data_IF_509649257196
#
_entry.id   IF_509649257196
#
_cell.length_a   1.000
_cell.length_b   1.000
_cell.length_c   1.000
_cell.angle_alpha   90.00
_cell.angle_beta   90.00
_cell.angle_gamma   90.00
#
_symmetry.space_group_name_H-M   'P 1'
#
loop_
_entity.id
_entity.type
_entity.pdbx_description
1 polymer ?
#
# COMPACT_ATOMS: atom_id res chain seq x y z
N UNK A 1 13.60 -61.20 6.15
CA UNK A 1 13.15 -60.05 5.44
C UNK A 1 11.80 -59.13 5.53
N UNK A 2 10.96 -59.84 6.37
CA UNK A 2 9.97 -59.35 6.96
C UNK A 2 10.38 -57.93 8.29
N UNK A 3 10.72 -58.00 8.60
CA UNK A 3 11.26 -57.28 9.85
C UNK A 3 12.33 -56.05 9.22
N UNK A 4 12.74 -55.91 8.08
CA UNK A 4 13.57 -55.17 7.26
C UNK A 4 12.53 -54.26 6.86
N UNK A 5 11.37 -55.10 6.14
CA UNK A 5 10.54 -53.90 5.24
C UNK A 5 10.20 -53.36 6.26
N UNK A 6 9.28 -53.68 7.30
CA UNK A 6 8.80 -52.88 8.57
C UNK A 6 9.45 -52.16 9.19
N UNK A 7 10.77 -52.03 9.30
CA UNK A 7 11.57 -50.86 9.85
C UNK A 7 11.79 -49.40 8.67
N UNK A 8 11.84 -50.14 7.37
CA UNK A 8 11.86 -48.71 5.94
C UNK A 8 10.42 -48.53 6.07
N UNK A 9 9.13 -49.26 6.74
CA UNK A 9 7.92 -48.36 6.20
C UNK A 9 7.60 -47.80 7.42
N UNK A 10 8.38 -48.23 8.73
CA UNK A 10 8.44 -47.23 9.62
C UNK A 10 9.21 -46.10 9.78
N UNK A 11 10.01 -45.97 8.96
CA UNK A 11 11.12 -45.28 8.76
C UNK A 11 10.69 -43.79 7.31
N UNK A 12 9.71 -44.38 6.30
CA UNK A 12 9.00 -43.76 5.41
C UNK A 12 7.63 -42.87 5.86
N UNK A 13 7.55 -43.63 7.27
CA UNK A 13 6.15 -43.35 7.78
C UNK A 13 6.44 -42.43 8.69
N UNK A 14 7.49 -42.54 9.55
CA UNK A 14 8.25 -41.16 10.32
C UNK A 14 8.48 -40.15 9.52
N UNK A 15 9.35 -40.50 8.40
CA UNK A 15 9.65 -39.28 7.49
C UNK A 15 8.36 -38.37 6.32
N UNK A 16 7.20 -38.68 6.57
CA UNK A 16 5.73 -38.58 6.57
C UNK A 16 5.32 -37.84 7.35
N UNK A 17 6.75 -37.07 8.50
CA UNK A 17 5.52 -36.06 9.43
C UNK A 17 4.69 -35.21 8.63
N UNK A 18 3.55 -35.38 8.39
CA UNK A 18 2.49 -34.45 8.02
C UNK A 18 3.25 -33.17 8.47
N UNK A 19 3.60 -32.08 8.03
CA UNK A 19 3.99 -30.93 8.52
C UNK A 19 3.04 -30.24 9.42
N UNK A 20 3.42 -30.46 10.60
CA UNK A 20 2.50 -29.90 11.49
C UNK A 20 1.95 -28.61 11.63
N UNK A 21 0.83 -28.00 11.93
CA UNK A 21 0.22 -26.84 11.26
C UNK A 21 1.19 -25.82 11.71
N UNK A 22 1.68 -26.34 13.15
CA UNK A 22 2.39 -24.93 14.01
C UNK A 22 3.65 -24.93 12.94
N UNK A 23 3.99 -25.73 11.89
CA UNK A 23 5.21 -25.68 11.52
C UNK A 23 4.99 -25.43 10.20
N UNK A 24 4.02 -24.76 9.14
CA UNK A 24 3.64 -24.50 8.07
C UNK A 24 3.53 -23.12 7.50
N UNK A 25 4.62 -23.03 7.03
CA UNK A 25 4.88 -21.34 6.49
C UNK A 25 3.71 -20.67 6.04
N UNK A 26 2.92 -21.32 5.47
CA UNK A 26 1.48 -21.22 5.08
C UNK A 26 0.13 -20.63 5.74
N UNK A 27 0.32 -21.64 6.86
CA UNK A 27 -0.97 -21.56 7.76
C UNK A 27 0.24 -20.12 8.91
N UNK A 28 1.24 -20.30 9.12
CA UNK A 28 2.47 -19.33 10.17
C UNK A 28 2.60 -18.02 9.39
N UNK A 29 2.37 -17.89 8.41
CA UNK A 29 2.87 -16.54 7.76
C UNK A 29 2.19 -16.41 6.64
N UNK A 30 2.10 -16.99 5.40
CA UNK A 30 1.24 -16.24 4.35
C UNK A 30 -0.50 -15.97 4.82
N UNK A 31 -1.20 -17.31 5.24
CA UNK A 31 -2.73 -16.89 5.72
C UNK A 31 -2.49 -15.02 6.39
N UNK A 32 -1.87 -15.42 7.96
CA UNK A 32 -2.43 -13.96 8.68
C UNK A 32 -1.36 -13.26 7.49
N UNK A 33 -0.49 -13.00 6.93
CA UNK A 33 -0.57 -12.02 6.39
C UNK A 33 -1.19 -11.26 5.37
N UNK A 34 -2.18 -11.93 4.39
CA UNK A 34 -3.33 -11.72 3.93
C UNK A 34 -4.49 -11.33 4.94
N UNK A 35 -4.63 -11.56 5.95
CA UNK A 35 -5.60 -11.38 7.05
C UNK A 35 -5.61 -9.86 7.37
N UNK A 36 -4.44 -10.07 8.31
CA UNK A 36 -4.12 -8.74 8.15
C UNK A 36 -3.93 -7.21 6.71
N UNK A 37 -2.83 -7.51 5.84
CA UNK A 37 -3.18 -6.95 4.86
C UNK A 37 -4.48 -6.61 4.49
N UNK A 38 -4.93 -7.68 3.66
CA UNK A 38 -6.47 -7.37 3.24
C UNK A 38 -7.23 -6.52 4.34
N UNK A 39 -7.33 -6.35 5.86
CA UNK A 39 -8.37 -5.84 6.32
C UNK A 39 -7.47 -4.31 6.30
N UNK A 40 -6.27 -4.01 6.71
CA UNK A 40 -5.57 -2.88 6.63
C UNK A 40 -5.91 -1.79 5.01
N UNK A 41 -5.67 -2.66 3.98
CA UNK A 41 -5.69 -1.65 3.08
C UNK A 41 -7.10 -1.37 2.37
N UNK A 42 -8.04 -2.07 3.05
CA UNK A 42 -9.20 -1.48 3.02
C UNK A 42 -9.53 0.22 3.44
N UNK A 43 -8.44 0.90 3.65
CA UNK A 43 -8.50 2.19 3.91
C UNK A 43 -8.03 2.90 2.12
N UNK A 44 -7.81 2.13 1.69
CA UNK A 44 -8.38 2.45 -0.14
C UNK A 44 -10.13 2.82 -0.71
N UNK A 45 -10.73 2.34 0.06
CA UNK A 45 -11.73 2.44 -0.38
C UNK A 45 -12.56 3.70 0.25
N UNK A 46 -11.70 4.54 1.01
CA UNK A 46 -12.40 5.98 1.24
C UNK A 46 -13.01 6.76 0.05
N UNK A 47 -12.54 6.53 -1.14
CA UNK A 47 -12.66 7.82 -2.34
C UNK A 47 -14.70 6.59 -2.47
N UNK A 48 -15.21 5.77 -2.29
CA UNK A 48 -16.38 4.85 -2.23
C UNK A 48 -17.44 6.03 -1.78
N UNK A 49 -17.08 5.97 -0.60
CA UNK A 49 -18.05 6.51 0.54
C UNK A 49 -17.42 8.10 1.28
N UNK A 50 -16.42 8.54 0.75
CA UNK A 50 -16.32 9.92 0.96
C UNK A 50 -17.38 10.81 0.94
N UNK A 51 -17.91 10.84 -0.37
CA UNK A 51 -18.96 11.90 -0.33
C UNK A 51 -20.32 11.66 0.36
N UNK A 52 -20.67 10.27 0.76
CA UNK A 52 -21.81 10.00 1.30
C UNK A 52 -21.49 10.58 3.20
N UNK A 53 -20.22 10.24 3.51
CA UNK A 53 -20.10 10.99 4.84
C UNK A 53 -20.13 12.46 4.79
N UNK A 54 -19.42 13.28 3.68
CA UNK A 54 -20.09 14.61 3.66
C UNK A 54 -21.03 15.27 3.87
N UNK A 55 -21.93 14.41 2.95
CA UNK A 55 -23.58 14.74 2.74
C UNK A 55 -24.30 14.55 3.98
N UNK A 56 -24.13 12.93 4.75
CA UNK A 56 -24.44 12.78 5.81
C UNK A 56 -24.18 13.79 7.13
N UNK A 57 -23.16 14.22 7.44
CA UNK A 57 -22.60 14.79 8.37
C UNK A 57 -22.70 16.65 8.20
N UNK A 58 -23.00 17.00 6.79
CA UNK A 58 -23.39 18.49 6.49
C UNK A 58 -21.77 19.37 6.48
N UNK A 59 -21.01 18.34 5.26
CA UNK A 59 -19.58 19.07 5.35
C UNK A 59 -19.29 19.26 4.20
N UNK A 60 -18.04 19.66 3.43
CA UNK A 60 -17.37 19.45 2.28
C UNK A 60 -16.75 18.37 2.22
N UNK A 61 -16.65 17.60 1.20
CA UNK A 61 -16.17 16.32 0.48
C UNK A 61 -14.43 16.92 0.84
N UNK A 62 -13.99 17.81 0.53
CA UNK A 62 -12.93 18.50 0.81
C UNK A 62 -12.37 18.25 2.19
N UNK A 63 -13.26 19.05 3.22
CA UNK A 63 -12.90 18.51 4.49
C UNK A 63 -13.09 17.23 4.83
N UNK A 64 -13.80 16.18 4.26
CA UNK A 64 -13.85 14.70 4.82
C UNK A 64 -12.37 14.35 4.27
N UNK A 65 -12.13 14.48 3.14
CA UNK A 65 -10.83 13.47 2.54
C UNK A 65 -9.49 13.92 3.16
N UNK A 66 -9.33 15.13 4.10
CA UNK A 66 -8.24 15.14 5.11
C UNK A 66 -8.65 13.63 6.34
N UNK A 67 -9.62 13.41 6.55
CA UNK A 67 -9.39 12.00 7.41
C UNK A 67 -8.93 10.97 6.75
N UNK A 68 -8.51 10.48 5.11
CA UNK A 68 -7.94 9.84 4.86
C UNK A 68 -6.51 10.25 4.41
N UNK A 69 -6.29 11.92 4.10
CA UNK A 69 -4.69 11.90 4.06
C UNK A 69 -4.02 11.79 5.50
N UNK A 70 -4.85 12.06 6.58
CA UNK A 70 -4.67 11.67 8.04
C UNK A 70 -4.25 10.23 8.11
N UNK A 71 -5.16 9.70 7.58
CA UNK A 71 -4.97 8.05 8.22
C UNK A 71 -3.87 7.18 7.11
N UNK A 72 -3.18 7.83 5.98
CA UNK A 72 -1.91 7.32 5.35
C UNK A 72 -0.76 8.15 5.95
N UNK A 73 -1.19 9.73 6.19
CA UNK A 73 0.26 9.97 7.25
C UNK A 73 0.53 9.47 8.73
N UNK A 74 -0.42 8.71 9.08
CA UNK A 74 -0.35 7.86 10.77
C UNK A 74 -0.02 6.85 10.74
N UNK A 75 -0.15 6.37 8.94
CA UNK A 75 0.29 4.68 8.74
C UNK A 75 2.07 4.57 8.58
N UNK A 76 2.03 5.75 7.56
CA UNK A 76 4.35 5.53 7.50
C UNK A 76 4.57 6.40 8.84
N UNK A 77 3.85 7.14 9.84
CA UNK A 77 4.93 7.57 11.07
C UNK A 77 4.64 6.63 12.10
N UNK A 78 3.50 5.91 12.45
CA UNK A 78 3.39 4.99 13.32
C UNK A 78 4.99 4.00 13.00
N UNK A 79 4.36 3.37 11.46
CA UNK A 79 5.18 2.66 11.35
C UNK A 79 6.86 2.56 11.29
N UNK A 80 6.91 3.84 11.28
CA UNK A 80 8.69 4.65 11.33
C UNK A 80 8.62 4.36 13.00
N UNK A 81 8.22 5.16 13.47
CA UNK A 81 8.17 5.53 15.10
C UNK A 81 7.89 3.85 15.76
N UNK A 82 7.34 3.32 14.97
CA UNK A 82 7.02 1.58 16.58
C UNK A 82 7.62 0.41 15.63
N UNK A 83 8.23 1.05 14.78
CA UNK A 83 9.22 -0.02 13.88
C UNK A 83 10.09 -1.17 15.05
N UNK A 84 10.69 -0.68 15.90
CA UNK A 84 11.49 -1.37 16.68
C UNK A 84 10.16 -1.93 17.73
N UNK A 85 8.84 -1.84 17.72
CA UNK A 85 8.42 -2.44 18.73
C UNK A 85 7.90 -3.60 17.90
N UNK A 86 7.62 -3.62 16.61
CA UNK A 86 7.81 -4.68 15.64
C UNK A 86 9.04 -5.73 15.65
N UNK A 87 9.87 -5.46 15.59
CA UNK A 87 11.43 -5.98 16.06
C UNK A 87 11.59 -6.64 16.59
N UNK A 88 10.84 -6.29 18.04
CA UNK A 88 10.87 -6.99 19.37
C UNK A 88 10.10 -7.90 19.25
N UNK A 89 8.64 -7.51 19.39
CA UNK A 89 7.72 -8.17 19.58
C UNK A 89 6.41 -8.49 18.08
N UNK A 90 6.61 -9.71 17.09
CA UNK A 90 5.42 -9.37 16.14
C UNK A 90 4.02 -9.33 16.73
N UNK A 91 3.86 -10.28 18.27
CA UNK A 91 2.55 -10.65 18.52
C UNK A 91 1.91 -8.90 18.98
N UNK A 92 3.08 -8.34 20.01
CA UNK A 92 2.30 -7.30 20.53
C UNK A 92 2.29 -6.05 19.55
N UNK A 93 2.88 -6.33 18.08
CA UNK A 93 2.38 -5.26 17.04
C UNK A 93 1.32 -5.44 16.07
N UNK A 94 1.00 -6.94 15.61
CA UNK A 94 -0.22 -7.23 15.35
C UNK A 94 -1.63 -7.07 16.39
N UNK A 95 -1.78 -7.01 17.77
CA UNK A 95 -2.32 -6.74 18.53
C UNK A 95 -3.20 -5.90 18.21
N UNK A 96 -1.42 -4.75 18.76
CA UNK A 96 -1.88 -2.97 18.40
C UNK A 96 -2.40 -2.99 17.40
N UNK A 97 -1.98 -3.29 15.67
CA UNK A 97 -2.89 -3.20 15.30
C UNK A 97 -4.14 -3.54 15.01
N UNK A 98 -4.07 -4.64 15.18
CA UNK A 98 -6.27 -4.89 15.33
C UNK A 98 -7.02 -4.48 16.26
N UNK A 99 -6.50 -3.55 17.15
CA UNK A 99 -7.26 -2.92 18.47
C UNK A 99 -7.55 -1.37 17.68
N UNK A 100 -5.99 -1.06 17.40
CA UNK A 100 -6.37 0.49 16.96
C UNK A 100 -7.14 0.35 15.59
N UNK A 101 -7.18 -0.52 14.26
CA UNK A 101 -7.66 -0.34 13.64
C UNK A 101 -9.41 -0.67 13.30
N UNK A 102 -9.50 -1.93 14.41
CA UNK A 102 -11.04 -1.73 14.86
C UNK A 102 -11.83 -0.84 15.57
N UNK A 103 -10.97 0.36 16.13
CA UNK A 103 -10.95 1.12 17.21
C UNK A 103 -11.46 2.32 16.62
N UNK A 104 -10.67 2.43 15.83
CA UNK A 104 -10.56 3.64 14.98
C UNK A 104 -11.85 3.18 13.47
N UNK A 105 -12.11 2.02 13.58
CA UNK A 105 -13.62 2.09 12.34
C UNK A 105 -14.18 2.22 12.84
N UNK A 106 -14.68 2.13 14.40
CA UNK A 106 -15.79 1.71 15.20
C UNK A 106 -16.50 3.41 15.36
N UNK A 107 -15.02 4.04 16.31
CA UNK A 107 -15.00 4.89 16.56
C UNK A 107 -15.55 6.13 15.63
N UNK A 108 -15.18 6.22 14.07
CA UNK A 108 -15.19 7.05 12.96
C UNK A 108 -16.80 6.59 12.87
N UNK A 109 -17.37 5.65 12.74
CA UNK A 109 -18.91 4.99 12.91
C UNK A 109 -19.80 5.65 13.86
N UNK A 110 -19.55 5.75 14.92
CA UNK A 110 -19.84 7.01 16.14
C UNK A 110 -19.92 7.81 16.09
N UNK A 111 -18.38 8.75 15.07
CA UNK A 111 -18.66 9.83 15.16
C UNK A 111 -19.82 10.85 13.72
N UNK A 112 -19.74 9.68 12.73
CA UNK A 112 -20.59 9.75 11.74
C UNK A 112 -21.96 9.67 12.32
N UNK A 113 -22.22 8.93 13.12
CA UNK A 113 -23.89 8.69 13.43
C UNK A 113 -24.35 10.35 14.12
N UNK A 114 -23.15 10.61 14.86
CA UNK A 114 -23.58 11.59 15.77
C UNK A 114 -23.46 13.12 15.60
N UNK A 115 -22.56 12.99 13.95
CA UNK A 115 -22.58 14.06 12.63
C UNK A 115 -23.82 14.05 11.88
N UNK A 116 -24.28 13.52 11.67
CA UNK A 116 -25.67 13.02 11.33
C UNK A 116 -26.76 13.69 12.03
N UNK A 117 -26.74 12.91 13.76
CA UNK A 117 -27.98 14.09 14.46
C UNK A 117 -27.78 15.70 14.59
N UNK A 118 -26.45 15.64 14.68
CA UNK A 118 -25.77 17.17 14.33
C UNK A 118 -25.23 17.96 13.24
N UNK A 119 -25.97 18.01 12.41
CA UNK A 119 -25.06 18.42 11.09
C UNK A 119 -24.38 19.87 11.22
N UNK A 120 -23.05 19.54 10.66
CA UNK A 120 -22.15 20.86 10.71
C UNK A 120 -21.45 20.70 11.56
N UNK A 121 -21.44 19.61 13.08
CA UNK A 121 -20.97 19.80 14.13
C UNK A 121 -19.21 19.65 13.56
N UNK A 122 -18.53 20.52 14.25
CA UNK A 122 -16.98 20.24 14.27
C UNK A 122 -16.24 19.24 15.00
N UNK A 123 -17.46 18.82 16.33
CA UNK A 123 -16.76 17.54 17.07
C UNK A 123 -16.90 16.50 16.05
N UNK A 124 -17.83 16.21 15.25
CA UNK A 124 -18.13 15.22 14.68
C UNK A 124 -17.05 14.90 13.34
N UNK A 125 -16.79 15.70 12.87
CA UNK A 125 -15.25 16.19 11.91
C UNK A 125 -14.31 15.90 12.56
N UNK A 126 -13.78 16.15 13.97
CA UNK A 126 -12.47 16.46 14.25
C UNK A 126 -12.17 14.75 14.81
N UNK A 127 -13.09 14.51 15.70
CA UNK A 127 -13.56 13.16 15.98
C UNK A 127 -13.60 11.93 14.74
N UNK A 128 -13.67 12.39 13.45
CA UNK A 128 -13.38 11.31 12.37
C UNK A 128 -11.78 11.57 12.18
N UNK A 129 -10.92 12.34 12.14
CA UNK A 129 -9.78 12.79 12.01
C UNK A 129 -9.03 11.82 12.98
N UNK A 130 -9.62 11.94 14.24
CA UNK A 130 -8.98 11.11 15.60
C UNK A 130 -9.08 9.94 15.31
N UNK A 131 -10.69 9.03 14.96
CA UNK A 131 -10.58 8.04 15.04
C UNK A 131 -10.28 7.41 13.43
N UNK A 132 -10.33 7.63 12.56
CA UNK A 132 -10.09 6.87 11.27
C UNK A 132 -8.24 7.80 10.77
N UNK A 133 -8.03 8.96 11.19
CA UNK A 133 -7.22 9.40 10.79
C UNK A 133 -5.90 9.17 11.93
N UNK A 134 -6.21 9.24 13.10
CA UNK A 134 -5.04 9.23 14.00
C UNK A 134 -5.42 7.31 14.53
N UNK A 135 -6.07 7.09 14.67
CA UNK A 135 -6.19 5.42 15.54
C UNK A 135 -5.92 4.67 14.72
N UNK A 136 -6.93 4.54 13.76
CA UNK A 136 -7.01 3.87 12.59
C UNK A 136 -5.67 3.87 12.07
N UNK A 137 -4.93 4.56 11.82
CA UNK A 137 -3.65 5.01 10.81
C UNK A 137 -2.29 4.59 12.07
N UNK A 138 -2.88 4.43 13.30
CA UNK A 138 -1.76 3.90 14.04
C UNK A 138 -1.81 2.35 13.90
N UNK A 139 -2.74 1.65 13.46
CA UNK A 139 -3.43 0.45 13.31
C UNK A 139 -3.22 -0.06 11.94
N UNK A 140 -2.55 1.19 11.06
CA UNK A 140 -2.61 0.53 9.58
C UNK A 140 -0.93 0.10 9.65
N UNK A 141 -0.02 1.41 10.32
CA UNK A 141 1.45 1.67 9.86
C UNK A 141 2.06 0.05 11.21
N UNK A 142 1.43 -0.46 12.04
CA UNK A 142 1.64 -1.81 13.41
C UNK A 142 1.20 -2.86 12.54
N UNK A 143 0.44 -3.05 11.67
CA UNK A 143 -0.24 -4.28 10.95
C UNK A 143 0.50 -4.05 9.84
N UNK A 144 1.20 -3.13 9.17
CA UNK A 144 1.84 -3.47 7.80
C UNK A 144 3.52 -4.16 8.39
N UNK A 145 4.28 -3.87 9.17
CA UNK A 145 5.30 -4.42 9.44
C UNK A 145 5.50 -5.72 9.43
N UNK A 146 4.87 -6.50 10.66
CA UNK A 146 5.02 -7.39 11.21
C UNK A 146 4.54 -9.08 10.33
N UNK A 147 3.90 -9.13 9.00
CA UNK A 147 3.27 -9.94 8.08
C UNK A 147 4.78 -10.18 7.38
N UNK A 148 5.31 -8.95 6.48
CA UNK A 148 6.27 -8.59 5.83
C UNK A 148 7.52 -9.00 6.58
N UNK A 149 7.64 -8.85 7.66
CA UNK A 149 8.98 -9.35 8.25
C UNK A 149 9.09 -10.84 8.53
N UNK A 150 7.87 -11.08 8.93
CA UNK A 150 7.33 -12.73 9.22
C UNK A 150 7.69 -13.38 7.80
N UNK A 151 7.04 -13.11 7.02
CA UNK A 151 7.23 -13.54 5.47
C UNK A 151 8.69 -13.87 4.82
N UNK A 152 9.53 -12.91 5.01
CA UNK A 152 10.81 -12.55 4.88
C UNK A 152 11.38 -13.61 5.69
N UNK A 153 11.38 -13.81 6.68
CA UNK A 153 11.96 -15.44 7.61
C UNK A 153 11.50 -16.35 7.16
N UNK A 154 10.26 -17.01 7.30
CA UNK A 154 9.56 -17.38 6.16
C UNK A 154 10.53 -18.94 4.65
N UNK A 155 10.43 -17.22 4.41
CA UNK A 155 10.90 -17.16 2.83
C UNK A 155 12.39 -17.06 2.17
N UNK A 156 13.43 -17.31 2.82
CA UNK A 156 14.52 -16.67 2.75
C UNK A 156 15.15 -16.90 1.26
N UNK A 157 14.92 -18.00 0.51
CA UNK A 157 15.03 -18.27 -0.77
C UNK A 157 14.13 -17.41 -1.46
N UNK A 158 12.99 -16.73 -1.72
CA UNK A 158 12.21 -15.78 -2.27
C UNK A 158 11.09 -14.79 -1.79
N UNK A 159 12.41 -14.13 -1.04
CA UNK A 159 12.12 -12.61 -0.28
C UNK A 159 11.13 -12.15 -1.03
N UNK A 160 11.63 -11.64 -1.92
CA UNK A 160 10.57 -10.72 -2.84
C UNK A 160 9.40 -11.05 -3.01
N UNK A 161 9.08 -12.56 -3.70
CA UNK A 161 7.46 -13.62 -3.92
C UNK A 161 7.27 -13.20 -2.59
N UNK A 162 7.59 -13.49 -1.41
CA UNK A 162 6.94 -13.52 -0.57
C UNK A 162 6.32 -12.19 -0.16
N UNK A 163 7.38 -11.31 0.01
CA UNK A 163 6.48 -9.95 -0.03
C UNK A 163 5.49 -9.06 -0.72
N UNK A 164 5.94 -9.68 -2.05
CA UNK A 164 5.21 -9.53 -2.79
C UNK A 164 3.06 -10.04 -2.59
N UNK A 165 3.33 -11.19 -2.52
CA UNK A 165 2.27 -11.75 -2.26
C UNK A 165 1.50 -10.96 -0.68
N UNK A 166 1.90 -11.24 0.69
CA UNK A 166 1.78 -10.27 1.57
C UNK A 166 1.01 -8.72 1.31
N UNK A 167 2.30 -7.87 0.60
CA UNK A 167 1.96 -6.80 0.41
C UNK A 167 0.73 -6.80 -0.90
N UNK A 168 0.51 -7.34 -1.94
CA UNK A 168 -0.34 -8.25 -2.85
C UNK A 168 -1.75 -8.20 -2.13
N UNK A 169 -2.22 -8.41 -0.96
CA UNK A 169 -3.33 -8.39 -0.11
C UNK A 169 -3.59 -7.18 0.42
N UNK A 170 -3.14 -6.09 0.61
CA UNK A 170 -3.40 -4.89 0.68
C UNK A 170 -3.58 -3.77 -0.38
N UNK A 171 -3.14 -4.40 -1.54
CA UNK A 171 -3.38 -3.60 -3.12
C UNK A 171 -5.08 -4.68 -3.30
N UNK A 172 -5.12 -5.78 -3.19
CA UNK A 172 -6.03 -6.45 -3.44
C UNK A 172 -7.20 -6.36 -2.71
N UNK A 173 -6.88 -5.50 -1.30
CA UNK A 173 -8.31 -5.19 -0.09
C UNK A 173 -9.48 -4.67 -0.72
N UNK A 174 -9.08 -3.41 -1.67
CA UNK A 174 -9.95 -2.79 -2.38
C UNK A 174 -10.61 -3.23 -3.74
N UNK A 175 -10.42 -4.19 -4.28
CA UNK A 175 -11.28 -4.79 -5.08
C UNK A 175 -12.04 -6.07 -4.31
N UNK A 176 -11.55 -6.29 -3.08
CA UNK A 176 -12.84 -7.02 -2.73
C UNK A 176 -13.79 -6.84 -1.87
N UNK A 177 -13.12 -5.24 -0.99
CA UNK A 177 -14.01 -4.51 0.06
C UNK A 177 -14.83 -3.79 -0.97
N UNK A 178 -14.80 -3.22 -1.65
CA UNK A 178 -15.44 -2.19 -2.72
C UNK A 178 -17.22 -2.62 -3.10
N UNK A 179 -17.10 -3.73 -3.52
CA UNK A 179 -18.63 -4.24 -3.70
C UNK A 179 -19.52 -4.26 -2.46
N UNK A 180 -18.25 -4.90 -1.92
CA UNK A 180 -19.04 -5.39 -0.35
C UNK A 180 -19.82 -4.00 0.07
N UNK A 181 -18.86 -2.95 0.15
CA UNK A 181 -19.07 -1.83 1.16
C UNK A 181 -20.26 -1.10 0.62
N UNK A 182 -19.82 -1.60 -1.10
CA UNK A 182 -21.28 -0.29 -1.77
C UNK A 182 -22.52 -1.31 -1.63
N UNK A 183 -22.52 -2.86 -1.89
CA UNK A 183 -23.78 -3.55 -0.92
C UNK A 183 -24.34 -3.01 0.14
N UNK A 184 -23.52 -2.92 1.30
CA UNK A 184 -23.88 -2.46 2.57
C UNK A 184 -24.38 -1.16 2.64
N UNK A 185 -23.52 -0.22 1.90
CA UNK A 185 -24.20 1.11 2.06
C UNK A 185 -25.64 1.35 0.90
N UNK A 186 -26.44 0.95 0.06
CA UNK A 186 -26.86 0.40 -0.90
C UNK A 186 -28.72 -0.18 0.32
N UNK A 187 -27.98 -1.44 1.08
CA UNK A 187 -29.20 -2.54 1.61
C UNK A 187 -29.56 -1.74 2.93
N UNK A 188 -28.38 -1.07 3.86
CA UNK A 188 -28.84 -1.06 5.18
C UNK A 188 -29.43 -0.03 5.92
N UNK A 189 -30.21 0.76 4.58
CA UNK A 189 -31.07 1.82 4.89
C UNK A 189 -30.53 3.23 5.46
N UNK A 190 -31.69 3.71 6.08
CA UNK A 190 -31.09 5.32 6.56
C UNK A 190 -30.20 5.07 7.55
N UNK A 191 -28.96 5.79 7.48
CA UNK A 191 -27.76 5.52 8.26
C UNK A 191 -26.49 4.48 7.82
N UNK A 192 -26.93 4.19 6.63
CA UNK A 192 -26.36 3.01 6.32
C UNK A 192 -24.71 3.30 6.31
N UNK A 193 -24.20 4.10 6.54
CA UNK A 193 -22.81 4.73 5.97
C UNK A 193 -22.33 4.53 7.70
N UNK A 194 -22.77 4.44 9.31
CA UNK A 194 -22.10 4.47 9.97
C UNK A 194 -22.63 3.31 10.54
N UNK A 195 -23.60 2.62 9.92
CA UNK A 195 -23.50 0.96 10.98
C UNK A 195 -22.85 0.29 9.64
N UNK A 196 -22.52 0.46 8.49
CA UNK A 196 -21.26 0.10 7.51
C UNK A 196 -19.92 -0.03 8.66
N UNK A 197 -19.82 1.08 8.83
CA UNK A 197 -18.32 1.39 9.49
C UNK A 197 -18.39 0.44 10.73
N UNK A 198 -19.40 0.07 11.78
CA UNK A 198 -19.60 -0.81 12.56
C UNK A 198 -19.46 -2.20 12.33
N UNK A 199 -20.13 -2.44 11.72
CA UNK A 199 -19.91 -3.75 11.17
C UNK A 199 -18.70 -4.20 10.80
N UNK A 200 -18.39 -3.51 9.88
CA UNK A 200 -16.94 -3.78 9.25
C UNK A 200 -15.33 -3.57 10.71
N UNK A 201 -15.60 -2.89 11.81
CA UNK A 201 -14.89 -2.76 12.77
C UNK A 201 -14.83 -4.05 13.24
N UNK A 202 -15.91 -4.73 13.14
CA UNK A 202 -16.29 -6.34 13.78
C UNK A 202 -15.45 -6.78 12.91
N UNK A 203 -16.02 -7.11 11.86
CA UNK A 203 -15.43 -8.53 10.95
C UNK A 203 -13.87 -8.14 10.55
N UNK A 204 -13.00 -6.67 10.39
CA UNK A 204 -11.89 -6.44 10.69
C UNK A 204 -10.73 -7.31 11.72
N UNK A 205 -11.93 -6.57 13.12
CA UNK A 205 -10.98 -7.52 14.43
C UNK A 205 -10.94 -8.75 14.12
N UNK A 206 -12.18 -9.57 14.09
CA UNK A 206 -11.78 -10.90 14.03
C UNK A 206 -10.77 -11.17 12.97
N UNK A 207 -11.06 -10.60 11.91
CA UNK A 207 -9.70 -10.89 10.44
C UNK A 207 -8.62 -11.09 11.27
N UNK A 208 -8.04 -9.65 12.01
CA UNK A 208 -6.93 -9.58 12.48
C UNK A 208 -6.41 -10.13 13.54
N UNK A 209 -7.55 -10.69 14.26
CA UNK A 209 -7.07 -11.50 15.32
C UNK A 209 -6.90 -12.20 15.41
N UNK A 210 -7.76 -12.86 14.40
CA UNK A 210 -7.08 -14.84 13.78
C UNK A 210 -5.39 -14.61 13.54
N UNK A 211 -5.57 -13.36 12.42
CA UNK A 211 -4.45 -13.17 11.61
C UNK A 211 -3.04 -13.23 12.63
N UNK A 212 -3.28 -12.39 13.62
CA UNK A 212 -2.38 -12.25 15.19
C UNK A 212 -2.62 -13.37 16.20
N UNK A 213 -2.86 -14.57 15.91
CA UNK A 213 -2.86 -15.77 16.57
C UNK A 213 -2.10 -16.80 16.05
N UNK A 214 -2.25 -16.69 14.38
CA UNK A 214 -2.14 -17.79 13.29
C UNK A 214 -0.43 -17.22 12.92
N UNK A 215 0.11 -15.41 13.13
CA UNK A 215 1.05 -15.18 13.25
C UNK A 215 2.57 -15.96 14.20
N UNK A 216 3.49 -16.31 13.28
CA UNK A 216 4.30 -17.06 13.76
C UNK A 216 5.63 -16.82 12.83
N UNK A 217 7.12 -16.30 14.30
CA UNK A 217 7.80 -16.50 13.19
C UNK A 217 8.84 -18.34 12.94
N UNK A 218 10.09 -18.34 12.08
CA UNK A 218 10.61 -20.11 11.76
C UNK A 218 10.36 -20.46 13.29
N UNK A 219 10.62 -21.85 13.56
CA UNK A 219 11.10 -22.41 14.42
C UNK A 219 12.68 -22.23 14.51
N UNK A 220 13.54 -21.85 15.44
CA UNK A 220 14.73 -22.07 15.18
C UNK A 220 15.71 -20.55 14.98
N UNK A 221 14.33 -19.95 14.46
CA UNK A 221 14.93 -18.33 14.79
C UNK A 221 15.28 -17.69 16.20
N UNK A 222 16.48 -17.32 16.20
CA UNK A 222 16.62 -16.25 17.69
C UNK A 222 16.75 -15.30 16.58
N UNK A 223 16.17 -14.23 17.30
CA UNK A 223 17.27 -12.93 16.95
C UNK A 223 18.94 -13.07 17.41
N UNK A 224 19.51 -12.64 16.58
CA UNK A 224 21.08 -12.29 16.87
C UNK A 224 21.29 -12.09 18.53
N UNK A 225 21.48 -13.02 19.54
CA UNK A 225 21.61 -12.63 20.98
C UNK A 225 23.00 -12.71 21.05
N UNK A 226 23.61 -11.00 21.00
CA UNK A 226 24.80 -11.25 21.12
C UNK A 226 24.50 -10.14 23.05
N UNK A 227 24.96 -10.20 23.81
CA UNK A 227 25.41 -9.27 24.91
C UNK A 227 25.56 -8.14 24.24
N UNK A 228 25.76 -7.26 22.82
CA UNK A 228 26.00 -6.45 22.06
C UNK A 228 24.70 -5.51 22.08
N UNK A 229 24.49 -3.95 22.51
CA UNK A 229 23.71 -3.23 22.31
C UNK A 229 23.23 -3.41 20.80
N UNK A 230 22.15 -4.06 20.01
CA UNK A 230 21.97 -3.82 18.61
C UNK A 230 22.14 -2.14 18.08
N UNK A 231 22.97 -2.63 17.41
CA UNK A 231 23.29 -1.30 16.73
C UNK A 231 22.10 -0.01 16.44
N UNK A 232 21.98 0.84 16.29
CA UNK A 232 21.28 1.94 16.83
C UNK A 232 20.76 2.11 15.15
N UNK A 233 19.78 2.02 14.77
CA UNK A 233 19.09 2.81 13.27
C UNK A 233 20.23 3.41 12.27
N UNK A 234 20.33 4.42 12.98
CA UNK A 234 21.79 5.72 12.56
C UNK A 234 23.05 4.65 12.04
N UNK A 235 23.35 3.82 13.16
CA UNK A 235 25.24 2.92 12.69
C UNK A 235 24.13 1.96 11.80
N UNK A 236 23.65 1.36 11.82
CA UNK A 236 23.06 0.54 10.54
C UNK A 236 22.98 1.28 9.00
N UNK A 237 22.47 2.77 9.20
CA UNK A 237 22.33 3.36 7.84
C UNK A 237 23.89 3.61 7.58
N UNK A 238 24.64 3.92 8.41
CA UNK A 238 25.88 4.31 8.62
C UNK A 238 27.08 3.34 7.67
N UNK A 239 26.71 2.03 8.23
CA UNK A 239 27.30 0.73 7.64
C UNK A 239 27.14 1.13 6.26
N UNK A 240 27.29 2.33 5.24
CA UNK A 240 27.03 2.97 4.28
C UNK A 240 26.82 4.03 3.66
N UNK A 241 27.74 4.95 2.79
CA UNK A 241 27.27 6.04 2.11
C UNK A 241 25.89 6.72 2.48
N UNK A 242 25.36 7.13 3.52
CA UNK A 242 24.65 7.75 4.10
C UNK A 242 22.85 8.66 2.44
N UNK A 243 24.03 8.84 1.39
CA UNK A 243 23.25 8.99 0.17
C UNK A 243 22.75 7.93 -0.45
N UNK A 244 22.90 5.95 -0.14
CA UNK A 244 22.18 5.58 -0.36
C UNK A 244 21.03 5.02 -0.22
N UNK A 245 21.15 5.51 1.33
CA UNK A 245 19.59 5.37 2.01
C UNK A 245 18.87 6.59 1.90
N UNK A 246 19.29 7.69 1.53
CA UNK A 246 18.59 9.12 0.79
C UNK A 246 17.93 8.49 -0.23
N UNK A 247 19.02 7.91 -1.31
CA UNK A 247 18.52 7.66 -2.33
C UNK A 247 17.25 6.87 -2.25
N UNK A 248 17.55 5.63 -1.80
CA UNK A 248 16.36 5.01 -1.63
C UNK A 248 15.32 5.26 -1.02
N UNK A 249 15.01 5.97 0.20
CA UNK A 249 13.93 7.01 0.74
C UNK A 249 13.56 8.21 -0.53
N UNK A 250 13.90 8.72 -0.84
CA UNK A 250 13.83 9.61 -1.79
C UNK A 250 12.81 8.99 -3.31
N UNK A 251 13.96 8.11 -4.30
CA UNK A 251 13.25 7.14 -5.13
C UNK A 251 11.76 6.61 -4.49
N UNK A 252 12.09 6.24 -3.46
CA UNK A 252 9.97 5.45 -3.07
C UNK A 252 9.31 6.43 -2.85
N UNK A 253 9.70 7.69 -2.21
CA UNK A 253 8.69 8.69 -2.26
C UNK A 253 8.23 9.56 -3.04
N UNK A 254 8.84 9.95 -4.34
CA UNK A 254 8.62 10.43 -5.61
C UNK A 254 8.02 8.88 -6.65
N UNK A 255 8.22 7.81 -6.29
CA UNK A 255 7.68 6.53 -7.04
C UNK A 255 6.20 6.94 -6.39
N UNK A 256 5.74 6.92 -5.15
CA UNK A 256 4.71 6.59 -4.29
C UNK A 256 3.48 8.21 -4.83
N UNK A 257 4.08 9.67 -4.53
CA UNK A 257 4.17 10.54 -5.27
C UNK A 257 3.25 10.66 -6.29
N UNK A 258 3.94 10.09 -7.48
CA UNK A 258 3.59 9.86 -8.82
C UNK A 258 2.45 8.97 -9.28
N UNK A 259 2.68 7.82 -8.23
CA UNK A 259 1.82 6.75 -8.23
C UNK A 259 0.37 7.81 -7.53
N UNK A 260 0.29 8.07 -6.55
CA UNK A 260 -0.88 8.68 -6.10
C UNK A 260 -1.63 10.40 -6.55
N UNK A 261 -0.59 10.93 -7.24
CA UNK A 261 -0.91 11.76 -7.92
C UNK A 261 -2.20 11.59 -9.19
N UNK A 262 -1.39 10.30 -9.46
CA UNK A 262 -2.42 9.71 -10.85
C UNK A 262 -3.67 8.65 -10.49
N UNK A 263 -3.57 7.83 -9.17
CA UNK A 263 -4.46 6.92 -8.85
C UNK A 263 -5.81 7.70 -7.85
N UNK A 264 -5.33 8.94 -7.47
CA UNK A 264 -6.43 9.91 -6.79
C UNK A 264 -7.20 10.62 -7.60
N UNK A 265 -6.81 10.57 -9.49
CA UNK A 265 -7.41 11.27 -10.35
C UNK A 265 -7.51 10.38 -11.58
N UNK A 266 -7.74 9.15 -11.17
CA UNK A 266 -7.76 8.25 -12.24
C UNK A 266 -8.95 8.15 -12.77
N UNK A 267 -10.34 8.13 -11.90
CA UNK A 267 -11.81 8.69 -12.60
C UNK A 267 -11.99 9.88 -13.60
N UNK A 268 -11.50 10.80 -12.96
CA UNK A 268 -11.48 12.07 -13.53
C UNK A 268 -10.94 12.21 -15.05
N UNK A 269 -9.31 11.72 -15.28
CA UNK A 269 -8.70 11.46 -16.00
C UNK A 269 -9.69 10.44 -17.36
N UNK A 270 -10.30 9.80 -16.69
CA UNK A 270 -11.15 8.70 -17.61
C UNK A 270 -12.28 9.24 -17.98
N UNK A 271 -12.23 9.95 -17.49
CA UNK A 271 -13.73 10.97 -17.83
C UNK A 271 -13.12 12.12 -18.89
N UNK A 272 -12.09 12.35 -18.89
CA UNK A 272 -11.73 13.75 -19.81
C UNK A 272 -11.39 12.42 -20.81
N UNK A 273 -11.28 11.43 -21.24
CA UNK A 273 -11.17 10.39 -22.45
C UNK A 273 -12.60 10.15 -23.00
N UNK A 274 -13.62 10.61 -22.59
CA UNK A 274 -15.15 10.52 -22.67
C UNK A 274 -15.77 9.14 -22.39
N UNK A 275 -15.13 8.34 -21.29
CA UNK A 275 -15.49 6.70 -21.03
C UNK A 275 -16.08 6.83 -19.80
N UNK A 276 -16.76 8.02 -19.41
CA UNK A 276 -17.17 7.70 -18.36
C UNK A 276 -18.10 6.38 -17.75
N UNK A 277 -19.05 5.82 -18.95
CA UNK A 277 -19.74 4.50 -18.52
C UNK A 277 -18.80 3.22 -18.29
N UNK A 278 -17.62 3.21 -18.30
CA UNK A 278 -16.48 2.25 -18.01
C UNK A 278 -15.78 2.68 -16.78
N UNK A 279 -15.72 3.77 -16.07
CA UNK A 279 -14.52 4.24 -14.93
C UNK A 279 -14.70 3.22 -14.03
N UNK A 280 -15.08 2.58 -13.95
CA UNK A 280 -15.83 1.17 -12.37
C UNK A 280 -14.69 -0.26 -13.27
N UNK A 281 -15.14 0.23 -14.48
CA UNK A 281 -13.90 -1.03 -15.10
C UNK A 281 -12.48 -0.86 -14.98
N UNK A 282 -12.18 0.29 -15.30
CA UNK A 282 -11.00 1.25 -15.30
C UNK A 282 -10.75 0.97 -14.19
N UNK A 283 -10.94 1.79 -13.30
CA UNK A 283 -10.63 1.16 -12.01
C UNK A 283 -10.64 -0.52 -10.84
N UNK A 284 -11.60 -1.01 -11.31
CA UNK A 284 -10.97 -2.23 -11.09
C UNK A 284 -10.12 -2.87 -11.52
N UNK A 285 -9.56 -2.92 -12.80
CA UNK A 285 -8.11 -3.59 -13.49
C UNK A 285 -6.91 -2.56 -13.22
N UNK A 286 -7.08 -1.05 -12.77
CA UNK A 286 -5.87 -0.71 -12.28
C UNK A 286 -5.48 -1.15 -10.99
N UNK A 287 -6.59 -1.23 -10.33
CA UNK A 287 -6.30 -2.25 -8.70
C UNK A 287 -6.15 -3.68 -8.80
N UNK A 288 -6.13 -4.31 -10.15
CA UNK A 288 -5.57 -5.96 -10.60
C UNK A 288 -4.31 -5.66 -10.79
N UNK A 289 -3.83 -4.68 -11.36
CA UNK A 289 -2.57 -4.12 -12.29
C UNK A 289 -1.49 -3.88 -10.50
N UNK A 290 -2.34 -2.81 -9.91
CA UNK A 290 -1.46 -2.42 -8.47
C UNK A 290 -1.17 -3.93 -7.91
N UNK A 291 -2.55 -5.17 -7.62
CA UNK A 291 -1.52 -6.13 -6.58
C UNK A 291 -0.64 -6.87 -7.64
N UNK A 292 -0.93 -7.12 -8.59
CA UNK A 292 -0.29 -8.00 -9.72
C UNK A 292 1.18 -7.38 -9.66
N UNK A 293 1.23 -6.28 -9.79
CA UNK A 293 2.55 -5.55 -9.42
C UNK A 293 3.43 -5.52 -8.77
N UNK A 294 2.86 -6.06 -7.59
CA UNK A 294 3.62 -6.56 -6.00
C UNK A 294 4.12 -7.85 -6.53
N UNK A 295 3.47 -8.41 -6.72
CA UNK A 295 3.88 -10.26 -6.94
C UNK A 295 4.83 -9.86 -8.13
N UNK A 296 4.80 -9.64 -9.39
CA UNK A 296 5.29 -9.90 -10.47
C UNK A 296 6.75 -8.93 -10.61
N UNK A 297 6.69 -7.41 -10.29
CA UNK A 297 7.91 -7.09 -9.96
C UNK A 297 8.70 -7.94 -8.75
N UNK A 298 7.93 -7.99 -8.14
CA UNK A 298 8.70 -8.57 -6.26
C UNK A 298 9.37 -10.03 -6.77
N UNK A 299 9.00 -11.07 -7.67
CA UNK A 299 9.04 -12.28 -8.62
C UNK A 299 10.42 -12.25 -9.34
N UNK A 300 9.83 -10.93 -9.65
CA UNK A 300 11.51 -10.95 -10.78
C UNK A 300 12.51 -10.10 -10.61
N UNK A 301 11.99 -9.45 -9.43
CA UNK A 301 13.72 -8.97 -8.69
C UNK A 301 14.15 -10.21 -7.81
N UNK A 302 13.78 -11.04 -7.31
CA UNK A 302 14.30 -12.49 -6.93
C UNK A 302 15.31 -12.83 -7.73
N UNK A 303 15.16 -12.46 -8.98
CA UNK A 303 16.29 -13.18 -9.91
C UNK A 303 16.81 -12.21 -10.95
N UNK A 304 17.33 -10.78 -10.42
CA UNK A 304 18.25 -10.33 -10.64
C UNK A 304 19.45 -9.78 -9.68
N UNK A 305 20.60 -9.78 -9.87
CA UNK A 305 21.85 -9.62 -9.42
C UNK A 305 21.19 -8.34 -8.30
N UNK A 306 21.03 -7.54 -8.73
CA UNK A 306 20.74 -5.84 -7.86
C UNK A 306 18.81 -5.42 -8.41
N UNK A 307 18.39 -5.40 -7.13
CA UNK A 307 17.01 -5.46 -6.98
C UNK A 307 16.76 -3.86 -7.77
N UNK A 308 17.46 -2.85 -7.24
CA UNK A 308 17.49 -1.87 -7.96
C UNK A 308 17.16 -1.49 -9.01
N UNK A 309 17.49 -2.45 -10.34
CA UNK A 309 16.98 -2.64 -11.29
C UNK A 309 15.51 -2.44 -11.59
N UNK A 310 14.65 -3.48 -10.40
CA UNK A 310 13.43 -2.77 -10.99
C UNK A 310 12.62 -1.28 -10.98
N UNK A 311 13.16 -0.54 -9.83
CA UNK A 311 13.01 0.79 -9.83
C UNK A 311 13.02 1.60 -10.72
N UNK A 312 14.22 1.25 -11.46
CA UNK A 312 14.69 1.69 -12.91
C UNK A 312 13.65 1.85 -14.15
N UNK A 313 13.83 0.00 -14.08
CA UNK A 313 12.51 -0.11 -14.92
C UNK A 313 11.50 0.16 -15.07
N UNK A 314 10.44 0.16 -13.67
CA UNK A 314 9.08 1.31 -13.56
C UNK A 314 9.40 2.21 -14.04
N UNK A 315 10.43 2.97 -13.26
CA UNK A 315 10.89 5.16 -14.25
C UNK A 315 10.76 4.85 -15.40
N UNK A 316 12.00 4.28 -16.36
CA UNK A 316 11.68 4.40 -17.75
C UNK A 316 10.42 4.10 -18.21
N UNK A 317 9.98 2.76 -17.68
CA UNK A 317 8.45 2.68 -18.73
C UNK A 317 7.55 4.21 -18.31
N UNK A 318 7.20 4.55 -16.84
CA UNK A 318 6.59 5.18 -16.96
C UNK A 318 6.95 6.53 -17.77
N UNK A 319 7.95 6.93 -17.32
CA UNK A 319 8.27 8.17 -18.41
C UNK A 319 8.26 7.97 -19.70
N UNK A 320 8.53 7.05 -20.53
CA UNK A 320 8.25 6.58 -21.51
C UNK A 320 7.14 6.60 -22.30
N UNK A 321 5.79 6.00 -21.30
CA UNK A 321 4.39 5.86 -21.70
C UNK A 321 4.12 7.41 -21.36
N UNK A 322 4.43 8.23 -20.27
CA UNK A 322 4.14 9.66 -19.99
C UNK A 322 4.34 10.49 -21.48
N UNK A 323 5.65 10.16 -21.99
CA UNK A 323 6.20 10.83 -23.03
C UNK A 323 5.22 10.71 -24.29
N UNK A 324 4.76 9.36 -24.10
CA UNK A 324 4.30 9.22 -25.53
C UNK A 324 2.96 9.57 -25.82
N UNK A 325 2.40 9.78 -24.50
CA UNK A 325 1.04 10.14 -24.33
C UNK A 325 1.04 12.17 -24.40
N UNK A 326 2.12 12.62 -24.30
CA UNK A 326 2.42 14.15 -24.20
C UNK A 326 2.57 14.33 -25.91
N UNK A 327 3.16 13.46 -26.40
CA UNK A 327 4.10 14.03 -27.54
C UNK A 327 2.67 13.36 -28.91
N UNK A 328 1.81 12.70 -28.37
CA UNK A 328 0.57 12.52 -29.08
C UNK A 328 -0.66 12.90 -29.17
N UNK A 329 -0.75 14.12 -27.90
CA UNK A 329 -1.32 15.40 -27.86
C UNK A 329 -2.30 15.34 -26.59
N UNK A 330 -1.62 14.10 -25.95
CA UNK A 330 -1.93 14.35 -24.60
C UNK A 330 -3.73 14.06 -23.96
N UNK A 331 -3.97 14.23 -22.66
CA UNK A 331 -5.26 14.14 -21.92
C UNK A 331 -6.13 15.08 -22.35
N UNK A 332 -6.00 16.43 -22.81
CA UNK A 332 -6.52 17.68 -23.72
C UNK A 332 -7.14 17.00 -25.03
N UNK A 333 -6.28 16.02 -26.07
CA UNK A 333 -6.79 15.93 -27.03
C UNK A 333 -7.24 14.11 -26.54
N UNK A 334 -7.54 13.50 -25.68
CA UNK A 334 -7.96 12.35 -26.06
C UNK A 334 -9.31 12.06 -25.81
N UNK A 335 -10.12 13.09 -25.97
CA UNK A 335 -11.30 12.07 -26.44
C UNK A 335 -11.80 11.89 -27.57
N UNK A 336 -12.78 10.74 -27.96
CA UNK A 336 -12.44 10.32 -29.48
C UNK A 336 -11.32 9.62 -30.11
N UNK A 337 -9.90 10.23 -29.51
CA UNK A 337 -8.83 9.40 -29.94
C UNK A 337 -8.22 8.26 -29.55
N UNK A 338 -8.51 7.15 -30.31
CA UNK A 338 -8.31 5.83 -30.14
C UNK A 338 -7.01 5.38 -29.15
N UNK A 339 -5.75 5.71 -30.52
CA UNK A 339 -4.05 5.85 -29.94
C UNK A 339 -4.14 6.41 -28.51
N UNK A 340 -4.64 7.90 -28.23
CA UNK A 340 -4.42 8.39 -27.01
C UNK A 340 -5.10 7.68 -25.80
N UNK A 341 -6.84 7.57 -26.26
CA UNK A 341 -6.89 6.75 -25.39
C UNK A 341 -6.64 4.86 -24.62
N UNK A 342 -5.98 4.18 -25.62
CA UNK A 342 -4.55 3.32 -25.45
C UNK A 342 -3.50 3.10 -24.35
N UNK A 343 -3.18 4.82 -25.05
CA UNK A 343 -2.05 5.02 -24.09
C UNK A 343 -2.04 5.48 -22.52
N UNK A 344 -3.04 6.28 -22.57
CA UNK A 344 -3.50 6.72 -21.10
C UNK A 344 -3.58 6.03 -20.27
N UNK A 345 -4.62 4.42 -20.81
CA UNK A 345 -5.17 3.45 -20.08
C UNK A 345 -3.94 2.47 -19.68
N UNK A 346 -2.88 2.76 -20.82
CA UNK A 346 -1.70 1.72 -20.42
C UNK A 346 -0.90 2.57 -19.50
N UNK A 347 -0.84 3.75 -19.39
CA UNK A 347 -0.24 4.53 -18.56
C UNK A 347 -0.47 4.64 -17.19
N UNK A 348 -1.97 4.57 -16.76
CA UNK A 348 -2.42 4.32 -15.63
C UNK A 348 -2.24 2.76 -15.20
N UNK A 349 -2.47 1.83 -16.14
CA UNK A 349 -2.12 0.64 -16.00
C UNK A 349 -0.71 0.55 -14.61
N UNK A 350 0.45 0.70 -16.17
CA UNK A 350 1.65 1.31 -15.67
C UNK A 350 2.32 2.01 -14.16
N UNK A 351 1.64 2.47 -14.15
CA UNK A 351 1.77 3.58 -12.75
C UNK A 351 1.51 2.59 -11.79
N UNK A 352 -0.12 2.37 -12.24
CA UNK A 352 -0.54 0.98 -10.61
C UNK A 352 0.61 -0.12 -10.54
N UNK A 353 1.15 -0.73 -11.46
CA UNK A 353 2.03 -1.58 -11.13
C UNK A 353 2.97 -1.26 -10.64
N UNK A 354 3.56 -0.09 -11.18
CA UNK A 354 4.89 0.64 -10.59
C UNK A 354 4.95 0.87 -9.23
N UNK A 355 3.50 1.62 -8.84
CA UNK A 355 3.32 1.78 -7.70
C UNK A 355 3.20 0.34 -6.67
N UNK A 356 2.60 -1.04 -7.04
CA UNK A 356 2.29 -1.90 -6.21
C UNK A 356 4.01 -2.23 -5.49
N UNK A 357 4.75 -2.85 -7.13
CA UNK A 357 6.07 -3.47 -7.05
C UNK A 357 7.49 -2.82 -7.03
N UNK A 358 7.13 -0.76 -6.38
CA UNK A 358 7.64 -0.08 -5.63
C UNK A 358 7.70 -0.71 -4.15
N UNK A 359 6.59 -0.64 -3.50
CA UNK A 359 5.93 -1.04 -2.49
C UNK A 359 6.45 -2.09 -1.71
N UNK A 360 6.27 -3.18 -2.75
CA UNK A 360 6.85 -4.67 -2.14
C UNK A 360 8.28 -5.00 -2.47
N UNK A 361 8.78 -4.13 -3.47
CA UNK A 361 10.43 -4.24 -3.25
C UNK A 361 11.45 -3.57 -2.33
N UNK A 362 10.64 -2.34 -1.89
CA UNK A 362 11.49 -1.75 -0.82
C UNK A 362 12.03 -2.13 0.49
N UNK A 363 11.36 -3.53 1.11
CA UNK A 363 11.79 -4.08 2.19
C UNK A 363 12.92 -5.14 1.71
N UNK A 364 12.94 -5.50 0.64
CA UNK A 364 13.63 -6.41 0.18
C UNK A 364 15.20 -5.87 0.21
N UNK A 365 14.95 -4.63 -0.93
CA UNK A 365 16.24 -3.45 -1.30
C UNK A 365 16.96 -3.16 0.19
N UNK A 366 16.04 -2.72 1.35
CA UNK A 366 16.41 -2.64 2.36
C UNK A 366 17.35 -4.05 3.24
N UNK A 367 17.06 -5.24 3.09
CA UNK A 367 17.30 -6.21 3.59
C UNK A 367 18.26 -7.03 2.63
N UNK A 368 19.15 -6.40 1.11
CA UNK A 368 19.89 -7.05 0.29
C UNK A 368 21.10 -5.71 0.51
N UNK A 369 20.57 -4.48 1.33
CA UNK A 369 21.55 -3.60 1.64
C UNK A 369 22.81 -3.34 2.79
N UNK A 370 21.44 -3.75 4.02
CA UNK A 370 21.62 -3.36 5.49
C UNK A 370 21.49 -4.44 6.13
N UNK A 371 20.97 -5.61 5.55
CA UNK A 371 20.33 -7.04 6.38
C UNK A 371 19.65 -7.37 7.39
N UNK A 372 19.07 -8.19 7.57
CA UNK A 372 17.95 -8.80 8.00
C UNK A 372 17.99 -7.86 9.64
N UNK A 373 18.73 -7.53 10.38
CA UNK A 373 19.24 -8.16 11.78
C UNK A 373 17.96 -6.55 12.60
N UNK A 374 18.13 -5.41 11.70
CA UNK A 374 17.05 -4.35 11.71
C UNK A 374 16.21 -3.89 10.75
N UNK A 375 15.53 -4.98 10.22
CA UNK A 375 14.45 -4.45 9.35
C UNK A 375 13.20 -3.79 9.22
N UNK A 376 12.60 -4.02 10.09
CA UNK A 376 11.16 -3.76 10.34
C UNK A 376 11.33 -2.57 10.90
N UNK A 377 12.86 -1.70 11.63
CA UNK A 377 12.69 -0.65 12.14
C UNK A 377 13.22 0.42 10.81
N UNK A 378 14.02 -0.23 10.44
CA UNK A 378 14.74 0.38 8.39
C UNK A 378 13.32 0.42 7.89
N UNK A 379 12.67 -0.27 7.28
CA UNK A 379 12.14 -0.52 6.74
C UNK A 379 10.17 0.27 6.99
N UNK A 380 10.17 0.73 8.61
CA UNK A 380 9.39 1.59 9.10
C UNK A 380 9.66 3.00 8.80
N UNK A 381 10.69 3.42 9.06
CA UNK A 381 11.17 4.83 8.77
C UNK A 381 11.30 5.08 7.68
N UNK A 382 11.71 3.91 6.97
CA UNK A 382 11.33 4.22 5.14
C UNK A 382 9.92 4.34 4.89
N UNK A 383 9.20 3.79 5.26
CA UNK A 383 7.51 4.34 5.70
C UNK A 383 7.09 5.52 5.35
N UNK A 384 7.75 6.17 6.67
CA UNK A 384 8.06 8.23 6.51
C UNK A 384 7.72 8.42 5.12
N UNK A 385 8.51 7.93 4.35
CA UNK A 385 8.65 8.23 2.50
C UNK A 385 6.96 8.40 2.09
N UNK A 386 6.51 7.18 2.58
CA UNK A 386 4.81 6.78 2.22
C UNK A 386 4.01 7.63 3.03
N UNK A 387 4.16 8.52 4.39
CA UNK A 387 3.41 9.26 4.93
C UNK A 387 3.43 10.52 4.25
N UNK A 388 4.31 11.20 4.12
CA UNK A 388 4.63 12.60 3.01
C UNK A 388 4.53 12.55 1.86
N UNK A 389 4.34 11.23 1.05
CA UNK A 389 3.42 11.17 -0.27
C UNK A 389 2.30 11.14 -0.16
N UNK A 390 1.48 10.37 0.85
CA UNK A 390 0.01 10.72 1.28
C UNK A 390 -0.74 11.88 1.33
N UNK A 391 -0.09 12.81 1.90
CA UNK A 391 0.24 14.38 1.92
C UNK A 391 0.26 15.29 0.68
N UNK A 392 1.50 14.76 0.04
CA UNK A 392 2.19 15.90 -1.15
C UNK A 392 1.39 15.56 -2.57
N UNK A 393 1.14 13.76 -2.61
CA UNK A 393 0.80 13.88 -4.07
C UNK A 393 -0.65 13.79 -4.58
N UNK A 394 -1.49 13.35 -3.35
CA UNK A 394 -2.65 13.73 -4.08
C UNK A 394 -3.09 15.19 -3.75
N UNK A 395 -2.48 16.10 -2.96
CA UNK A 395 -2.54 17.47 -2.76
C UNK A 395 -2.14 18.82 -3.83
N UNK A 396 -0.58 17.85 -4.53
CA UNK A 396 -0.09 18.30 -5.45
C UNK A 396 -0.60 18.45 -6.97
N UNK A 397 -1.59 16.83 -7.20
CA UNK A 397 -2.26 16.81 -8.25
C UNK A 397 -3.83 17.72 -8.24
N UNK A 398 -4.18 17.93 -6.78
CA UNK A 398 -5.33 18.55 -7.08
C UNK A 398 -5.35 19.66 -7.20
N UNK A 399 -3.74 20.37 -6.60
CA UNK A 399 -3.48 21.89 -6.58
C UNK A 399 -3.42 22.59 -7.94
N UNK A 400 -2.54 21.88 -8.40
CA UNK A 400 -2.30 21.36 -10.37
C UNK A 400 -3.59 21.71 -10.82
N UNK A 401 -4.75 20.80 -10.84
CA UNK A 401 -5.44 20.71 -11.34
C UNK A 401 -6.56 21.87 -10.91
N UNK A 402 -6.90 22.65 -10.36
CA UNK A 402 -7.34 23.74 -9.76
C UNK A 402 -7.00 24.97 -9.97
N UNK A 403 -5.61 25.21 -10.29
CA UNK A 403 -4.89 26.58 -10.71
C UNK A 403 -4.94 26.71 -11.86
N UNK A 404 -4.92 25.36 -13.09
CA UNK A 404 -4.24 24.94 -14.51
C UNK A 404 -5.26 24.84 -15.04
N UNK A 405 -5.62 25.50 -16.61
CA UNK A 405 -6.61 24.76 -17.09
C UNK A 405 -8.03 25.37 -17.15
N UNK A 406 -8.80 24.83 -17.68
CA UNK A 406 -10.43 25.22 -18.00
C UNK A 406 -11.12 24.13 -17.87
N UNK A 407 -12.23 24.32 -16.92
CA UNK A 407 -13.42 23.66 -16.88
C UNK A 407 -14.62 23.62 -18.57
N UNK A 408 -14.29 22.00 -19.39
CA UNK A 408 -14.87 21.97 -20.37
C UNK A 408 -15.85 20.72 -20.44
N UNK A 409 -16.73 20.28 -20.96
CA UNK A 409 -17.80 19.32 -20.65
C UNK A 409 -17.47 18.71 -22.15
N UNK A 410 -17.33 17.04 -21.18
CA UNK A 410 -17.18 15.82 -22.38
C UNK A 410 -17.59 14.84 -21.65
N UNK A 411 -18.73 14.78 -23.05
CA UNK A 411 -19.84 13.29 -22.94
C UNK A 411 -20.36 13.96 -21.66
N UNK A 412 -21.15 14.76 -21.22
CA UNK A 412 -22.31 15.30 -20.18
C UNK A 412 -21.36 15.26 -18.99
N UNK A 413 -20.15 15.05 -18.12
CA UNK A 413 -19.12 15.58 -17.32
C UNK A 413 -18.15 16.67 -17.60
N UNK A 414 -18.83 17.78 -16.41
CA UNK A 414 -17.16 18.37 -16.48
C UNK A 414 -16.18 18.02 -15.70
N UNK A 415 -15.21 18.32 -16.76
CA UNK A 415 -13.81 17.98 -16.83
C UNK A 415 -12.44 18.91 -16.99
N UNK A 416 -11.31 18.97 -16.58
CA UNK A 416 -10.44 19.59 -16.77
C UNK A 416 -8.80 18.90 -17.01
N UNK A 417 -9.05 18.72 -18.72
CA UNK A 417 -8.61 17.82 -19.03
C UNK A 417 -6.64 18.52 -19.53
N UNK A 418 -6.70 19.75 -19.41
CA UNK A 418 -5.36 20.70 -19.65
C UNK A 418 -4.96 20.31 -18.16
N UNK A 419 -5.91 20.58 -17.11
CA UNK A 419 -5.20 20.07 -15.60
C UNK A 419 -4.05 19.17 -15.39
N UNK A 420 -5.01 18.36 -15.76
CA UNK A 420 -4.74 16.25 -15.60
C UNK A 420 -3.18 16.40 -16.47
N UNK A 421 -3.04 17.08 -17.96
CA UNK A 421 -2.34 17.47 -18.96
C UNK A 421 -0.63 17.79 -18.05
N UNK A 422 -0.82 18.66 -16.76
CA UNK A 422 -0.07 19.64 -16.06
C UNK A 422 0.85 18.29 -15.03
N UNK A 423 -0.63 17.56 -14.58
CA UNK A 423 -0.05 16.51 -13.73
C UNK A 423 0.78 15.51 -14.16
N UNK A 424 1.02 15.61 -15.71
CA UNK A 424 1.96 14.74 -16.42
C UNK A 424 3.29 15.46 -16.72
N UNK A 425 3.00 16.63 -16.86
CA UNK A 425 4.39 17.23 -16.80
C UNK A 425 5.06 16.93 -16.00
N UNK A 426 4.66 16.90 -14.18
CA UNK A 426 5.04 17.09 -13.42
C UNK A 426 5.81 15.78 -12.68
N UNK A 427 4.71 14.77 -13.19
CA UNK A 427 4.98 13.15 -12.45
C UNK A 427 6.18 12.59 -13.22
N UNK A 428 6.44 13.20 -14.76
CA UNK A 428 7.20 12.89 -15.95
C UNK A 428 8.86 13.68 -15.45
N UNK A 429 8.92 14.61 -14.80
CA UNK A 429 10.29 15.31 -13.97
C UNK A 429 10.44 15.15 -13.06
N UNK A 430 9.45 14.24 -12.49
CA UNK A 430 9.76 13.80 -10.91
C UNK A 430 10.44 11.80 -11.33
N UNK A 431 9.45 11.51 -11.81
CA UNK A 431 10.42 10.30 -12.70
C UNK A 431 11.59 10.28 -13.31
N UNK A 432 11.91 10.83 -13.74
CA UNK A 432 13.38 11.69 -14.42
C UNK A 432 13.94 11.38 -13.22
N UNK A 433 14.09 12.16 -12.17
CA UNK A 433 14.47 12.61 -10.73
C UNK A 433 14.83 11.34 -9.79
N UNK A 434 13.86 10.57 -10.07
CA UNK A 434 13.98 9.17 -9.19
C UNK A 434 14.69 8.30 -10.31
N UNK A 435 14.56 8.27 -11.54
CA UNK A 435 15.62 7.42 -12.05
C UNK A 435 17.18 7.76 -11.70
N UNK A 436 17.09 8.83 -11.86
CA UNK A 436 18.43 9.64 -11.51
C UNK A 436 18.78 9.18 -9.99
N UNK A 437 18.17 9.04 -9.41
CA UNK A 437 18.45 8.82 -7.57
C UNK A 437 18.76 7.59 -7.77
N UNK A 438 18.15 6.82 -8.45
CA UNK A 438 18.29 5.01 -8.47
C UNK A 438 19.81 4.84 -9.34
N UNK A 439 19.78 5.49 -10.01
CA UNK A 439 21.30 5.26 -10.81
C UNK A 439 22.48 5.89 -10.13
N UNK A 440 22.36 6.65 -9.69
CA UNK A 440 23.68 8.04 -8.48
C UNK A 440 23.47 7.19 -7.34
N UNK A 441 22.78 7.49 -6.83
CA UNK A 441 22.64 7.14 -5.24
C UNK A 441 22.45 5.69 -4.65
N UNK A 442 21.53 5.02 -5.34
CA UNK A 442 21.25 3.78 -4.91
C UNK A 442 22.33 2.66 -5.62
N UNK A 443 23.38 2.33 -5.07
CA UNK A 443 24.74 1.16 -5.57
C UNK A 443 24.11 0.11 -4.95
N UNK A 444 24.66 -1.46 -6.01
CA UNK A 444 24.15 -2.49 -5.45
C UNK A 444 25.69 -2.55 -4.15
N UNK A 445 25.48 -3.70 -3.41
CA UNK A 445 26.51 -4.44 -2.92
C UNK A 445 27.37 -5.45 -3.56
N UNK A 446 28.43 -4.05 -3.19
CA UNK A 446 29.91 -4.98 -4.06
C UNK A 446 30.31 -6.26 -3.63
N UNK A 447 30.12 -7.03 -2.26
CA UNK A 447 30.06 -8.26 -1.81
C UNK A 447 28.87 -8.83 -2.93
N UNK A 448 28.37 -9.01 -3.44
CA UNK A 448 27.26 -9.61 -4.00
C UNK A 448 27.18 -9.72 -5.66
N UNK A 449 27.60 -8.72 -6.01
CA UNK A 449 27.91 -8.85 -7.20
C UNK A 449 29.23 -9.18 -7.80
#
# INVERSE_FOLDING_TARGET
>A
MLITQRKEVSLIMSTVKSASWRTNKWIRAAIPALLLHCSIGTVYCWSIFSQEIADYIGFSKGATEWAFSLAIFFLGMSAAFLGNVVEKDIHKSSLIAAICFAAGMAGTGACIYFGGMHKGSVLALVGIYVCYGFIMGVGLGTGYLSPVKTLMLWFEDRKGLATGLAVAGFGAAKAIASPIMQWMLENLGEGGIYKMFIILAGVYFVMMFVGHLLLKKPDGWHEPQGDEEKPGIMQVIKTRPITNYIGIWLMFYINITCGLALLSQEKAIVKCLGLASVVGIVSTVSAVFNAGGRIAFSAWADKLKDRNTIYKLIFVISIVLTALVIVTGGIANGAGNGVLIALVLALIMMVNAGYGGGFSNVPTLLSDHYGMGSISALHGITLSAWAFAGLSGNQLATWIVTNFGEEVEIAGNVVNPTGYQMVLYVTIVLYIVALLLSMFFVRPNKEKA
#
